data_IF_714547242770
#
_entry.id   IF_714547242770
#
_cell.length_a   1.000
_cell.length_b   1.000
_cell.length_c   1.000
_cell.angle_alpha   90.00
_cell.angle_beta   90.00
_cell.angle_gamma   90.00
#
_symmetry.space_group_name_H-M   'P 1'
#
loop_
_entity.id
_entity.type
_entity.pdbx_description
1 polymer ?
#
# COMPACT_ATOMS: atom_id res chain seq x y z
N UNK A 1 -15.16 5.92 3.31
CA UNK A 1 -13.65 4.99 3.77
C UNK A 1 -13.74 3.62 2.66
N UNK A 2 -12.81 3.08 2.26
CA UNK A 2 -12.40 1.95 1.46
C UNK A 2 -12.31 0.62 2.31
N UNK A 3 -12.77 -0.09 2.56
CA UNK A 3 -11.84 -1.83 3.03
C UNK A 3 -11.34 -2.58 2.08
N UNK A 4 -10.25 -2.99 2.34
CA UNK A 4 -9.04 -3.92 1.57
C UNK A 4 -9.03 -5.32 2.03
N UNK A 5 -9.18 -5.97 1.71
CA UNK A 5 -8.11 -7.56 2.93
C UNK A 5 -7.18 -7.52 2.68
N UNK A 6 -6.65 -8.54 3.77
CA UNK A 6 -5.25 -8.84 3.57
C UNK A 6 -4.93 -9.96 2.87
N UNK A 7 -4.31 -10.42 2.48
CA UNK A 7 -3.57 -11.30 1.55
C UNK A 7 -2.24 -11.62 2.03
N UNK A 8 -2.34 -13.20 2.52
CA UNK A 8 -1.19 -14.09 2.38
C UNK A 8 -0.60 -14.23 1.30
N UNK A 9 1.04 -13.67 1.43
CA UNK A 9 2.13 -13.89 0.50
C UNK A 9 3.43 -14.38 0.52
N UNK A 10 3.82 -15.63 0.51
CA UNK A 10 4.70 -16.68 1.55
C UNK A 10 4.06 -16.79 2.74
N UNK A 11 5.54 -17.51 3.19
CA UNK A 11 5.01 -18.10 4.84
C UNK A 11 4.75 -16.93 5.81
N UNK A 12 5.68 -15.46 5.92
CA UNK A 12 5.59 -14.10 6.91
C UNK A 12 4.57 -13.19 6.50
N UNK A 13 4.59 -12.99 5.02
CA UNK A 13 4.04 -11.87 4.60
C UNK A 13 2.49 -11.82 4.47
N UNK A 14 1.79 -10.28 4.57
CA UNK A 14 0.80 -9.90 4.30
C UNK A 14 0.65 -9.05 3.23
N UNK A 15 0.03 -8.84 2.13
CA UNK A 15 0.21 -7.53 1.49
C UNK A 15 -1.39 -7.54 1.30
N UNK A 16 -1.37 -6.15 0.76
CA UNK A 16 -3.06 -5.29 0.67
C UNK A 16 -2.53 -4.63 -0.50
N UNK A 17 -3.57 -4.43 -1.61
CA UNK A 17 -3.66 -3.76 -2.82
C UNK A 17 -3.76 -2.04 -2.17
N UNK A 18 -3.20 -1.70 -3.19
CA UNK A 18 -3.15 -0.27 -2.98
C UNK A 18 -4.34 0.54 -3.98
N UNK A 19 -5.69 1.45 -3.36
CA UNK A 19 -6.07 2.05 -4.68
C UNK A 19 -5.44 2.65 -5.56
N UNK A 20 -6.08 2.11 -7.07
CA UNK A 20 -5.60 2.56 -8.54
C UNK A 20 -5.66 3.82 -8.96
N UNK A 21 -6.81 4.55 -8.36
CA UNK A 21 -7.04 6.01 -8.73
C UNK A 21 -5.63 6.73 -7.99
N UNK A 22 -4.95 6.48 -6.86
CA UNK A 22 -3.83 6.79 -5.77
C UNK A 22 -2.17 6.72 -6.32
N UNK A 23 -2.35 5.50 -7.16
CA UNK A 23 -1.57 4.76 -7.84
C UNK A 23 -1.26 5.76 -9.05
N UNK A 24 -2.34 5.95 -9.78
CA UNK A 24 -2.46 6.77 -11.41
C UNK A 24 -2.21 8.05 -10.52
N UNK A 25 -2.64 8.89 -9.51
CA UNK A 25 -2.60 10.42 -9.74
C UNK A 25 -1.28 10.54 -9.40
N UNK A 26 -0.70 9.17 -8.88
CA UNK A 26 1.38 9.74 -8.58
C UNK A 26 1.84 9.08 -9.78
N UNK A 27 1.34 8.93 -10.48
CA UNK A 27 2.23 7.72 -11.84
C UNK A 27 2.94 6.87 -11.48
N UNK A 28 2.25 6.26 -10.16
CA UNK A 28 3.41 5.02 -9.90
C UNK A 28 2.70 3.41 -10.69
N UNK A 29 4.15 2.81 -11.48
CA UNK A 29 3.85 1.82 -11.50
C UNK A 29 4.72 0.89 -11.30
N UNK A 30 4.78 -0.38 -11.50
CA UNK A 30 5.24 -1.49 -11.13
C UNK A 30 6.89 -1.17 -10.88
N UNK A 31 7.55 -1.67 -9.61
CA UNK A 31 8.90 -1.17 -9.81
C UNK A 31 9.18 0.05 -8.21
N UNK A 32 8.18 0.57 -8.63
CA UNK A 32 8.27 2.21 -8.21
C UNK A 32 8.19 1.50 -6.98
N UNK A 33 9.01 2.84 -5.64
CA UNK A 33 9.21 2.59 -4.20
C UNK A 33 8.22 3.23 -3.24
N UNK A 34 7.60 3.38 -2.63
CA UNK A 34 7.15 4.29 -1.72
C UNK A 34 7.48 3.86 -0.34
N UNK A 35 7.57 5.45 0.59
CA UNK A 35 8.03 5.67 1.80
C UNK A 35 6.44 5.37 2.55
N UNK A 36 7.15 3.97 4.15
CA UNK A 36 5.79 3.39 4.74
C UNK A 36 6.16 4.24 5.99
N UNK A 37 5.56 4.95 6.73
CA UNK A 37 5.41 5.13 7.92
C UNK A 37 3.84 5.07 9.08
N UNK A 38 4.57 4.41 10.14
CA UNK A 38 3.51 4.06 11.24
C UNK A 38 3.36 5.10 11.95
N UNK A 39 2.35 5.59 12.02
CA UNK A 39 1.79 6.52 13.07
C UNK A 39 0.45 6.16 13.58
N UNK A 40 0.90 5.64 15.41
CA UNK A 40 -0.22 5.25 16.07
C UNK A 40 -0.86 4.07 15.20
N UNK A 41 -2.05 4.07 15.22
CA UNK A 41 -2.93 2.79 14.63
C UNK A 41 -2.86 3.20 12.66
N UNK A 42 -2.17 3.76 12.40
CA UNK A 42 -2.15 3.91 10.76
C UNK A 42 -0.73 3.70 10.17
N UNK A 43 -0.74 3.82 8.74
CA UNK A 43 0.09 3.72 8.05
C UNK A 43 0.05 4.95 7.16
N UNK A 44 1.31 5.82 6.79
CA UNK A 44 1.33 6.66 5.51
C UNK A 44 1.93 6.52 4.66
N UNK A 45 1.54 6.57 3.63
CA UNK A 45 2.03 5.66 2.33
C UNK A 45 2.48 7.07 1.41
N UNK A 46 3.73 7.46 1.14
CA UNK A 46 4.27 8.72 0.07
C UNK A 46 5.13 8.24 -0.40
N UNK A 47 5.24 8.98 -1.66
CA UNK A 47 6.42 9.43 -2.81
C UNK A 47 7.21 9.74 -2.59
#
# INVERSE_FOLDING_TARGET
MEQRQLIQHGLSSLTVSLPRKWLDDRKLKKGDSVLVKEEGNALVLTT
#
